data_IF_560163874185
#
_entry.id   IF_560163874185
#
_cell.length_a   1.000
_cell.length_b   1.000
_cell.length_c   1.000
_cell.angle_alpha   90.00
_cell.angle_beta   90.00
_cell.angle_gamma   90.00
#
_symmetry.space_group_name_H-M   'P 1'
#
loop_
_entity.id
_entity.type
_entity.pdbx_description
1 polymer ?
#
# COMPACT_ATOMS: atom_id res chain seq x y z
N UNK A 1 23.20 -13.03 -17.64
CA UNK A 1 22.09 -13.02 -16.89
C UNK A 1 20.82 -13.43 -17.71
N UNK A 2 20.10 -14.29 -17.57
CA UNK A 2 18.89 -14.27 -18.44
C UNK A 2 17.81 -13.43 -17.95
N UNK A 3 17.08 -12.58 -19.29
CA UNK A 3 16.44 -11.83 -18.78
C UNK A 3 15.21 -12.39 -18.99
N UNK A 4 14.51 -12.91 -17.80
CA UNK A 4 12.78 -13.36 -17.55
C UNK A 4 12.12 -12.67 -18.67
N UNK A 5 11.48 -13.26 -18.82
CA UNK A 5 10.43 -12.90 -20.41
C UNK A 5 8.95 -13.17 -20.12
N UNK A 6 8.14 -12.18 -19.98
CA UNK A 6 6.52 -12.31 -19.27
C UNK A 6 5.84 -13.68 -19.86
N UNK A 7 6.45 -14.20 -20.45
CA UNK A 7 6.32 -15.53 -21.67
C UNK A 7 6.06 -16.69 -20.39
N UNK A 8 7.47 -16.72 -19.66
CA UNK A 8 7.62 -17.49 -18.29
C UNK A 8 7.28 -17.73 -17.41
N UNK A 9 5.99 -16.68 -17.59
CA UNK A 9 5.22 -16.67 -15.96
C UNK A 9 4.30 -17.39 -16.28
N UNK A 10 4.49 -18.66 -15.73
CA UNK A 10 2.92 -19.60 -15.95
C UNK A 10 2.12 -19.55 -14.46
N UNK A 11 1.07 -19.84 -14.41
CA UNK A 11 0.32 -19.99 -13.89
C UNK A 11 0.75 -20.25 -12.46
N UNK A 12 1.36 -21.82 -12.27
CA UNK A 12 2.01 -22.23 -11.36
C UNK A 12 3.08 -21.38 -10.49
N UNK A 13 3.92 -20.67 -11.28
CA UNK A 13 4.70 -19.84 -10.73
C UNK A 13 4.08 -18.81 -10.41
N UNK A 14 2.92 -18.14 -10.55
CA UNK A 14 2.23 -17.44 -9.50
C UNK A 14 1.65 -17.65 -8.47
N UNK A 15 0.99 -19.18 -8.52
CA UNK A 15 0.55 -19.64 -7.39
C UNK A 15 1.52 -20.33 -6.23
N UNK A 16 3.05 -20.53 -6.72
CA UNK A 16 3.81 -20.70 -5.92
C UNK A 16 3.98 -19.52 -4.80
N UNK A 17 4.12 -18.21 -5.84
CA UNK A 17 4.64 -17.04 -4.78
C UNK A 17 3.34 -16.40 -4.22
N UNK A 18 2.15 -16.79 -4.55
CA UNK A 18 0.28 -16.29 -3.58
C UNK A 18 0.70 -17.34 -2.47
N UNK A 19 1.29 -18.54 -2.64
CA UNK A 19 1.24 -19.47 -0.95
C UNK A 19 2.33 -19.04 -0.24
N UNK A 20 3.38 -18.72 -1.09
CA UNK A 20 4.39 -18.14 0.34
C UNK A 20 3.97 -16.32 0.93
N UNK A 21 3.73 -15.88 -0.34
CA UNK A 21 2.36 -14.75 0.37
C UNK A 21 1.16 -14.89 1.49
N UNK A 22 0.71 -16.15 1.41
CA UNK A 22 -0.07 -16.20 2.09
C UNK A 22 -0.14 -17.11 3.45
N UNK A 23 1.49 -17.88 3.41
CA UNK A 23 1.80 -18.78 4.91
C UNK A 23 2.18 -17.03 5.47
N UNK A 24 1.13 -17.27 7.01
CA UNK A 24 1.75 -16.39 8.04
C UNK A 24 2.24 -17.16 9.03
N UNK A 25 2.81 -18.86 8.89
CA UNK A 25 3.63 -19.47 9.29
C UNK A 25 2.87 -19.52 10.88
N UNK A 26 2.08 -20.79 11.01
CA UNK A 26 2.02 -21.45 12.35
C UNK A 26 3.04 -22.39 12.41
N UNK A 27 3.15 -23.09 13.55
CA UNK A 27 2.76 -23.22 14.66
C UNK A 27 4.41 -22.92 15.57
N UNK A 28 4.08 -21.89 17.09
CA UNK A 28 4.62 -22.18 17.89
C UNK A 28 3.82 -21.68 19.34
N UNK A 29 3.69 -22.50 20.03
CA UNK A 29 2.79 -21.89 21.40
C UNK A 29 3.79 -20.85 22.51
N UNK A 30 3.40 -20.14 23.17
CA UNK A 30 4.61 -19.37 24.05
C UNK A 30 5.07 -19.50 24.90
N UNK A 31 6.26 -20.46 24.85
CA UNK A 31 6.77 -20.65 26.01
C UNK A 31 8.30 -21.71 25.49
N UNK A 32 9.39 -20.25 24.91
CA UNK A 32 10.46 -20.48 25.94
C UNK A 32 11.44 -19.52 25.44
N UNK A 33 12.08 -18.93 26.86
CA UNK A 33 12.83 -17.75 27.08
C UNK A 33 13.77 -18.09 26.08
N UNK A 34 14.14 -17.19 24.92
CA UNK A 34 15.97 -16.96 24.49
C UNK A 34 16.02 -15.53 23.45
N UNK A 35 16.43 -14.37 24.17
CA UNK A 35 16.52 -12.87 23.82
C UNK A 35 17.86 -13.31 22.90
N UNK A 36 16.64 -13.49 21.45
CA UNK A 36 18.02 -12.88 20.24
C UNK A 36 17.14 -12.66 18.96
N UNK A 37 17.05 -11.16 18.96
CA UNK A 37 16.44 -10.56 17.94
C UNK A 37 16.58 -11.21 16.79
N UNK A 38 16.70 -12.38 15.97
CA UNK A 38 16.56 -12.92 14.51
C UNK A 38 15.95 -12.28 13.89
N UNK A 39 15.92 -11.69 12.42
CA UNK A 39 15.16 -11.18 11.56
C UNK A 39 14.83 -13.01 10.96
N UNK A 40 13.36 -13.60 11.67
CA UNK A 40 13.35 -14.60 10.58
C UNK A 40 14.02 -14.96 8.97
N UNK A 41 13.90 -16.36 9.24
CA UNK A 41 14.35 -16.60 7.66
C UNK A 41 13.02 -16.44 6.39
N UNK A 42 12.05 -16.96 7.42
CA UNK A 42 10.44 -16.15 6.86
C UNK A 42 10.00 -15.05 6.32
N UNK A 43 10.27 -13.43 7.29
CA UNK A 43 10.12 -12.59 6.80
C UNK A 43 11.04 -12.14 5.24
N UNK A 44 12.29 -12.60 5.28
CA UNK A 44 13.30 -12.57 3.92
C UNK A 44 12.32 -13.26 3.22
N UNK A 45 11.85 -14.07 3.25
CA UNK A 45 11.40 -14.90 1.69
C UNK A 45 9.84 -14.25 1.37
N UNK A 46 9.22 -13.87 2.16
CA UNK A 46 8.22 -12.64 2.06
C UNK A 46 8.77 -11.44 1.59
N UNK A 47 9.37 -10.89 2.10
CA UNK A 47 10.15 -9.85 1.18
C UNK A 47 10.67 -10.03 -0.16
N UNK A 48 11.49 -11.29 -0.52
CA UNK A 48 11.42 -11.71 -1.66
C UNK A 48 10.10 -11.63 -2.64
N UNK A 49 9.26 -12.51 -1.91
CA UNK A 49 8.21 -13.11 -2.67
C UNK A 49 7.35 -11.79 -3.33
N UNK A 50 7.16 -10.66 -2.49
CA UNK A 50 6.79 -9.18 -2.84
C UNK A 50 7.66 -8.60 -4.02
N UNK A 51 8.75 -8.58 -4.25
CA UNK A 51 9.56 -8.04 -4.74
C UNK A 51 9.68 -8.77 -6.41
N UNK A 52 9.19 -9.81 -6.16
CA UNK A 52 9.33 -10.89 -7.69
C UNK A 52 7.66 -10.48 -8.13
N UNK A 53 6.64 -10.11 -7.08
CA UNK A 53 5.50 -9.80 -7.10
C UNK A 53 5.03 -8.93 -7.96
N UNK A 54 6.01 -7.77 -7.78
CA UNK A 54 6.21 -6.58 -8.15
C UNK A 54 6.90 -6.51 -9.89
N UNK A 55 7.68 -7.29 -9.76
CA UNK A 55 8.56 -7.50 -11.16
C UNK A 55 7.64 -8.53 -12.26
N UNK A 56 6.85 -9.50 -11.54
CA UNK A 56 5.66 -10.23 -12.17
C UNK A 56 4.71 -9.13 -12.59
N UNK A 57 3.68 -8.30 -12.57
CA UNK A 57 2.85 -7.37 -12.32
C UNK A 57 3.50 -6.75 -13.52
N UNK A 58 4.94 -6.07 -13.48
CA UNK A 58 5.75 -5.14 -14.36
C UNK A 58 5.99 -6.00 -15.81
N UNK A 59 6.21 -7.06 -15.62
CA UNK A 59 6.74 -7.88 -17.02
C UNK A 59 5.43 -8.19 -17.87
N UNK A 60 4.21 -8.32 -17.15
CA UNK A 60 3.12 -8.89 -17.79
C UNK A 60 2.05 -7.76 -18.38
N UNK A 61 2.35 -6.44 -17.41
CA UNK A 61 2.31 -5.28 -18.05
C UNK A 61 2.15 -4.95 -19.42
N UNK A 62 3.56 -4.66 -19.01
CA UNK A 62 4.61 -4.71 -20.01
C UNK A 62 4.25 -5.09 -21.05
N UNK A 63 4.26 -6.81 -21.34
CA UNK A 63 4.06 -7.63 -22.45
C UNK A 63 2.39 -7.53 -22.94
N UNK A 64 1.26 -6.86 -21.89
CA UNK A 64 0.37 -6.73 -22.75
C UNK A 64 0.37 -5.19 -23.53
N UNK A 65 0.86 -4.46 -22.77
CA UNK A 65 0.89 -2.98 -23.77
C UNK A 65 1.22 -2.95 -25.31
N UNK A 66 2.27 -3.61 -25.00
CA UNK A 66 2.95 -3.80 -26.48
C UNK A 66 3.00 -5.03 -27.29
N UNK A 67 1.09 -5.14 -26.97
CA UNK A 67 0.33 -6.28 -27.80
C UNK A 67 1.34 -7.42 -28.22
N UNK A 68 2.12 -7.92 -27.41
CA UNK A 68 3.20 -8.75 -28.21
C UNK A 68 2.82 -10.37 -27.87
N UNK A 69 2.11 -10.43 -27.31
CA UNK A 69 1.35 -11.64 -26.46
C UNK A 69 0.60 -11.78 -25.60
N UNK A 70 -0.53 -12.57 -25.53
CA UNK A 70 -1.79 -13.18 -24.39
C UNK A 70 -0.94 -13.57 -23.67
N UNK A 71 -0.75 -12.95 -22.00
CA UNK A 71 -0.22 -13.40 -21.20
C UNK A 71 -0.91 -14.47 -20.24
N UNK A 72 -0.61 -15.59 -19.63
CA UNK A 72 -1.49 -16.71 -19.18
C UNK A 72 -2.23 -16.56 -17.99
N UNK A 73 -1.71 -15.21 -17.04
CA UNK A 73 -2.05 -14.98 -16.02
C UNK A 73 -2.42 -13.10 -16.46
N UNK A 74 -3.06 -12.45 -16.15
CA UNK A 74 -3.64 -11.14 -16.16
C UNK A 74 -3.71 -10.64 -15.19
N UNK A 75 -3.02 -9.31 -15.09
CA UNK A 75 -2.71 -8.22 -13.85
C UNK A 75 -3.97 -8.00 -12.93
N UNK A 76 -5.18 -7.72 -13.29
CA UNK A 76 -6.34 -7.60 -12.77
C UNK A 76 -6.13 -8.99 -11.34
N UNK A 77 -6.63 -9.54 -11.85
CA UNK A 77 -6.42 -11.13 -11.29
C UNK A 77 -5.46 -11.15 -10.32
N UNK A 78 -4.26 -11.07 -10.50
CA UNK A 78 -2.82 -10.84 -9.65
C UNK A 78 -2.96 -10.10 -8.47
N UNK A 79 -3.52 -8.24 -9.14
CA UNK A 79 -3.74 -7.41 -8.11
C UNK A 79 -4.65 -7.94 -7.01
N UNK A 80 -5.91 -8.20 -7.67
CA UNK A 80 -7.29 -8.76 -6.78
C UNK A 80 -6.83 -9.57 -5.64
N UNK A 81 -5.91 -11.04 -5.78
CA UNK A 81 -5.51 -11.77 -4.91
C UNK A 81 -4.92 -11.15 -3.91
N UNK A 82 -3.99 -10.56 -4.65
CA UNK A 82 -2.63 -9.37 -3.75
C UNK A 82 -4.00 -8.48 -2.66
N UNK A 83 -4.39 -7.87 -3.08
CA UNK A 83 -4.93 -6.88 -2.15
C UNK A 83 -6.14 -7.81 -1.29
N UNK A 84 -6.87 -9.03 -1.39
CA UNK A 84 -7.14 -10.21 -0.77
C UNK A 84 -6.82 -9.74 0.92
N UNK A 85 -5.17 -10.40 0.23
CA UNK A 85 -4.13 -10.78 1.47
C UNK A 85 -4.01 -10.09 2.44
N UNK A 86 -3.55 -8.37 1.86
CA UNK A 86 -3.22 -7.67 2.52
C UNK A 86 -4.33 -7.26 3.53
N UNK A 87 -5.74 -7.38 3.07
CA UNK A 87 -7.24 -6.99 3.72
C UNK A 87 -7.15 -8.22 5.28
N UNK A 88 -6.89 -9.40 4.72
CA UNK A 88 -6.60 -10.79 5.39
C UNK A 88 -5.47 -10.15 7.20
N UNK A 89 -4.08 -9.89 6.31
CA UNK A 89 -3.28 -9.71 7.38
C UNK A 89 -3.68 -8.54 8.35
N UNK A 90 -4.25 -7.60 7.64
CA UNK A 90 -5.18 -6.12 8.50
C UNK A 90 -5.62 -6.63 9.73
N UNK A 91 -5.97 -7.96 9.56
CA UNK A 91 -6.59 -8.90 11.14
C UNK A 91 -6.17 -9.34 11.61
N UNK A 92 -4.82 -9.73 11.09
CA UNK A 92 -4.12 -11.03 11.85
C UNK A 92 -3.39 -10.72 12.86
N UNK A 93 -2.88 -9.71 12.76
CA UNK A 93 -1.57 -9.03 13.83
C UNK A 93 -0.15 -9.33 13.32
N UNK A 94 -0.26 -9.44 11.89
CA UNK A 94 1.46 -9.18 11.35
C UNK A 94 2.02 -7.94 10.74
N UNK A 95 1.86 -6.97 11.74
CA UNK A 95 2.23 -5.68 11.60
C UNK A 95 4.16 -5.45 10.30
N UNK A 96 5.30 -6.28 10.36
CA UNK A 96 5.86 -5.59 9.34
C UNK A 96 5.47 -6.18 8.35
N UNK A 97 4.44 -7.67 7.64
CA UNK A 97 4.40 -8.16 6.73
C UNK A 97 3.18 -7.44 6.28
N UNK A 98 2.30 -6.54 6.75
CA UNK A 98 1.40 -5.77 6.53
C UNK A 98 1.57 -4.36 5.90
N UNK A 99 2.64 -3.66 6.84
CA UNK A 99 3.47 -2.77 5.88
C UNK A 99 4.08 -3.11 4.47
N UNK A 100 4.79 -4.20 4.63
CA UNK A 100 6.02 -4.50 3.26
C UNK A 100 4.77 -4.98 2.19
N UNK A 101 3.81 -5.04 2.74
CA UNK A 101 2.63 -5.38 1.31
C UNK A 101 1.90 -4.50 0.75
N UNK A 102 1.52 -2.89 1.90
CA UNK A 102 1.10 -1.79 1.22
C UNK A 102 2.21 -0.51 0.99
N UNK A 103 3.49 -1.40 0.92
CA UNK A 103 4.65 -0.67 0.54
C UNK A 103 5.07 -0.91 -0.86
N UNK A 104 4.69 -1.93 -1.50
CA UNK A 104 4.70 -2.54 -2.82
C UNK A 104 4.10 -1.71 -3.80
N UNK A 105 2.58 -1.25 -3.09
CA UNK A 105 1.54 -0.53 -4.13
C UNK A 105 2.32 0.69 -4.46
N UNK A 106 3.03 1.22 -4.38
CA UNK A 106 3.59 2.29 -4.75
C UNK A 106 4.62 2.00 -6.07
N UNK A 107 5.68 0.76 -5.82
CA UNK A 107 6.52 0.06 -6.25
C UNK A 107 5.87 -0.52 -7.47
N UNK A 108 4.97 -1.06 -7.33
CA UNK A 108 3.79 -1.54 -8.28
C UNK A 108 3.41 -0.48 -9.54
N UNK A 109 3.00 0.93 -9.11
CA UNK A 109 2.74 1.54 -9.49
C UNK A 109 4.11 2.65 -10.28
N UNK A 110 5.29 2.40 -9.91
CA UNK A 110 6.40 2.81 -9.93
C UNK A 110 6.99 2.65 -11.81
N UNK A 111 5.75 3.06 -12.64
CA UNK A 111 6.21 2.60 -13.95
C UNK A 111 5.70 4.05 -15.14
N UNK A 112 5.83 4.04 -16.25
CA UNK A 112 5.87 4.99 -16.94
C UNK A 112 4.37 4.97 -17.74
N UNK A 113 3.53 4.01 -17.29
CA UNK A 113 2.25 3.26 -17.46
C UNK A 113 1.37 3.21 -16.67
N UNK A 114 1.59 4.32 -15.47
CA UNK A 114 1.25 3.81 -13.91
C UNK A 114 -0.65 3.95 -14.29
N UNK A 115 -0.79 5.23 -15.08
CA UNK A 115 -1.91 5.29 -15.24
C UNK A 115 -3.33 3.71 -15.49
N UNK A 116 -2.52 3.55 -16.32
CA UNK A 116 -3.53 2.01 -16.22
C UNK A 116 -3.29 0.73 -15.38
N UNK A 117 -2.45 0.81 -15.01
CA UNK A 117 -2.46 0.40 -13.51
C UNK A 117 -3.29 0.65 -12.12
N UNK A 118 -3.24 2.11 -12.00
CA UNK A 118 -3.97 2.52 -11.66
C UNK A 118 -5.55 2.37 -11.78
N UNK A 119 -6.21 2.52 -13.17
CA UNK A 119 -7.45 2.27 -13.47
C UNK A 119 -7.65 0.71 -13.14
N UNK A 120 -6.71 -0.43 -12.98
CA UNK A 120 -6.73 -1.50 -13.05
C UNK A 120 -6.83 -1.86 -11.12
N UNK A 121 -6.12 -1.17 -10.37
CA UNK A 121 -6.35 -1.09 -9.15
C UNK A 121 -7.44 -0.58 -8.55
N UNK A 122 -8.05 0.49 -9.92
CA UNK A 122 -9.53 1.21 -9.25
C UNK A 122 -10.63 -0.08 -9.49
N UNK A 123 -10.35 -1.03 -10.21
CA UNK A 123 -11.60 -1.88 -10.98
C UNK A 123 -11.26 -2.64 -10.41
N UNK A 124 -10.19 -3.35 -9.28
CA UNK A 124 -10.42 -4.95 -8.32
C UNK A 124 -11.08 -3.92 -6.99
N UNK A 125 -11.29 -2.57 -6.96
CA UNK A 125 -11.67 -2.07 -5.52
C UNK A 125 -10.59 -1.64 -4.33
N UNK A 126 -9.36 -1.77 -4.81
CA UNK A 126 -8.57 -1.60 -3.94
C UNK A 126 -8.07 -0.32 -2.75
N UNK A 127 -8.97 0.42 -2.58
CA UNK A 127 -9.12 1.43 -1.69
C UNK A 127 -9.57 0.29 -0.01
N UNK A 128 -10.44 -0.20 -0.27
CA UNK A 128 -11.09 -0.83 0.70
C UNK A 128 -9.86 -1.76 1.63
N UNK A 129 -9.20 -2.66 0.88
CA UNK A 129 -8.18 -3.35 1.38
C UNK A 129 -7.46 -2.39 1.61
N UNK A 130 -6.55 -1.57 1.08
CA UNK A 130 -5.40 -0.58 1.65
C UNK A 130 -5.89 0.17 2.67
N UNK A 131 -7.03 0.50 2.95
CA UNK A 131 -7.47 1.44 4.27
C UNK A 131 -7.62 0.60 5.83
N UNK A 132 -8.13 -0.63 5.02
CA UNK A 132 -8.50 -1.58 6.38
C UNK A 132 -7.28 -1.77 7.12
N UNK A 133 -6.27 -1.81 6.74
CA UNK A 133 -5.11 -1.67 7.62
C UNK A 133 -4.98 -1.02 8.62
N UNK A 134 -5.34 0.22 7.96
CA UNK A 134 -5.58 1.21 9.77
C UNK A 134 -6.55 0.86 11.19
N UNK A 135 -6.78 -0.37 10.85
CA UNK A 135 -7.64 -1.09 12.04
C UNK A 135 -6.71 -1.83 12.64
N UNK A 136 -5.11 -1.64 12.64
CA UNK A 136 -4.52 -2.83 12.82
C UNK A 136 -4.03 -1.56 14.69
N UNK A 137 -3.79 -2.49 15.93
CA UNK A 137 -3.74 -1.40 16.99
C UNK A 137 -2.15 -1.91 17.13
N UNK A 138 -1.54 -0.20 16.36
CA UNK A 138 -0.18 -0.34 16.99
C UNK A 138 0.24 -0.03 18.09
N UNK A 139 1.58 -0.38 19.03
CA UNK A 139 1.84 -0.95 20.30
C UNK A 139 2.35 0.53 20.59
N UNK A 140 3.16 1.15 19.59
CA UNK A 140 3.93 2.83 20.00
C UNK A 140 3.32 3.51 18.66
N UNK A 141 3.56 5.34 18.87
CA UNK A 141 3.55 6.39 17.70
C UNK A 141 4.10 6.22 16.48
N UNK A 142 5.26 5.39 16.77
CA UNK A 142 6.60 5.38 15.41
C UNK A 142 5.99 4.32 14.71
N UNK A 143 5.67 3.00 15.57
CA UNK A 143 4.87 2.15 14.42
C UNK A 143 3.20 2.62 13.85
N UNK A 144 2.48 3.32 14.48
CA UNK A 144 1.63 4.20 14.10
C UNK A 144 1.83 4.92 12.60
N UNK A 145 2.85 5.87 13.15
CA UNK A 145 3.36 6.48 11.93
C UNK A 145 3.74 5.83 10.54
N UNK A 146 4.67 4.77 10.76
CA UNK A 146 4.85 3.74 9.43
C UNK A 146 3.97 3.17 9.02
N UNK A 147 2.55 2.79 9.55
CA UNK A 147 1.96 1.97 8.88
C UNK A 147 0.84 2.94 8.48
N UNK A 148 0.65 4.05 9.05
CA UNK A 148 -0.37 5.30 8.28
C UNK A 148 0.36 6.00 7.28
N UNK A 149 1.65 6.41 7.24
CA UNK A 149 2.88 6.46 5.79
C UNK A 149 2.50 5.52 5.07
N UNK A 150 2.69 4.12 5.12
CA UNK A 150 2.43 3.40 4.05
C UNK A 150 1.10 3.44 3.21
N UNK A 151 0.14 3.07 4.00
CA UNK A 151 -1.13 3.15 3.35
C UNK A 151 -1.48 4.81 2.84
N UNK A 152 -0.87 5.94 3.88
CA UNK A 152 -1.43 7.10 2.80
C UNK A 152 -0.63 7.56 1.53
N UNK A 153 0.84 6.66 1.21
CA UNK A 153 1.24 6.96 -0.15
C UNK A 153 0.33 5.75 -0.63
N UNK A 154 0.41 4.77 -0.48
CA UNK A 154 -0.50 3.97 -1.23
C UNK A 154 -1.39 4.45 -2.08
N UNK A 155 -1.94 4.84 -0.91
CA UNK A 155 -3.60 6.08 -1.80
C UNK A 155 -3.04 7.00 -2.55
N UNK A 156 -2.56 7.32 -2.20
CA UNK A 156 -1.83 8.75 -3.09
C UNK A 156 -1.74 8.38 -4.52
N UNK A 157 -0.46 7.18 -4.53
CA UNK A 157 -0.29 7.05 -5.89
C UNK A 157 -1.15 6.33 -6.57
N UNK A 158 -1.89 5.49 -5.75
CA UNK A 158 -2.95 5.25 -6.87
C UNK A 158 -4.03 6.23 -7.31
N UNK A 159 -4.15 7.42 -6.43
CA UNK A 159 -5.17 8.63 -7.05
C UNK A 159 -4.08 9.89 -7.72
N UNK A 160 -2.84 9.51 -7.89
CA UNK A 160 -2.00 10.68 -8.46
C UNK A 160 -2.59 11.25 -9.96
N UNK A 161 -2.53 12.35 -10.18
CA UNK A 161 -3.16 12.72 -11.17
C UNK A 161 -4.26 11.82 -11.60
N UNK A 162 -5.15 11.43 -11.52
CA UNK A 162 -6.39 10.87 -11.76
C UNK A 162 -7.57 11.08 -10.74
N UNK A 163 -8.29 11.86 -11.64
CA UNK A 163 -9.74 12.33 -11.41
C UNK A 163 -10.61 11.47 -10.93
N UNK A 164 -10.30 10.21 -11.67
CA UNK A 164 -11.43 9.16 -11.48
C UNK A 164 -11.49 8.38 -10.78
N UNK A 165 -10.00 7.88 -10.18
CA UNK A 165 -10.03 7.21 -8.36
C UNK A 165 -10.26 8.77 -8.19
N UNK A 166 -10.05 9.92 -7.80
CA UNK A 166 -10.28 10.78 -6.58
C UNK A 166 -11.90 10.92 -6.22
N UNK A 167 -12.93 10.71 -7.20
CA UNK A 167 -14.07 10.39 -7.35
C UNK A 167 -14.54 8.88 -6.68
N UNK A 168 -13.80 7.95 -7.20
CA UNK A 168 -14.01 6.81 -7.05
C UNK A 168 -13.91 6.45 -5.53
N UNK A 169 -12.37 6.99 -5.02
CA UNK A 169 -12.17 7.02 -3.95
C UNK A 169 -13.31 7.46 -2.86
N UNK A 170 -14.25 8.93 -2.64
CA UNK A 170 -14.85 9.68 -2.42
C UNK A 170 -16.36 8.88 -2.32
N UNK A 171 -16.62 7.92 -3.55
CA UNK A 171 -17.90 7.27 -3.24
C UNK A 171 -17.47 5.56 -2.72
N UNK A 172 -16.32 5.49 -2.78
CA UNK A 172 -16.07 4.17 -1.94
C UNK A 172 -15.72 4.27 -0.48
N UNK A 173 -14.76 4.99 -0.05
CA UNK A 173 -14.65 4.80 1.39
C UNK A 173 -14.41 6.18 1.69
N UNK A 174 -14.04 7.30 1.37
CA UNK A 174 -14.55 8.90 1.35
C UNK A 174 -13.36 9.09 2.27
N UNK A 175 -12.95 10.62 2.28
CA UNK A 175 -12.09 11.24 3.03
C UNK A 175 -12.11 11.25 4.46
N UNK A 176 -13.50 11.02 4.64
CA UNK A 176 -14.34 10.90 6.27
C UNK A 176 -13.81 9.49 7.11
N UNK A 177 -13.50 8.84 6.58
CA UNK A 177 -12.87 7.00 7.14
C UNK A 177 -11.59 7.30 7.25
N UNK A 178 -10.64 8.15 6.73
CA UNK A 178 -9.36 8.64 6.30
C UNK A 178 -9.00 9.44 7.73
N UNK A 179 -10.10 10.47 7.87
CA UNK A 179 -9.75 11.46 9.34
C UNK A 179 -10.39 11.04 10.28
N UNK A 180 -11.16 9.83 10.16
CA UNK A 180 -11.57 9.21 11.32
C UNK A 180 -9.75 8.81 12.20
N UNK A 181 -9.29 8.22 10.90
CA UNK A 181 -8.20 6.84 11.33
C UNK A 181 -7.07 8.41 12.01
N UNK A 182 -7.01 9.44 11.06
CA UNK A 182 -5.94 10.23 11.46
C UNK A 182 -5.87 11.06 13.11
N UNK A 183 -7.79 10.96 13.77
CA UNK A 183 -7.64 11.55 14.71
C UNK A 183 -7.25 10.61 15.85
N UNK A 184 -6.77 9.15 15.73
CA UNK A 184 -6.10 8.30 16.54
C UNK A 184 -4.99 8.47 15.86
N UNK A 185 -4.12 9.11 15.68
CA UNK A 185 -2.55 9.40 15.05
C UNK A 185 -2.20 10.98 16.42
N UNK A 186 -2.19 10.64 17.58
CA UNK A 186 -2.14 11.75 18.69
C UNK A 186 -0.76 12.72 18.46
N UNK A 187 0.87 12.21 17.69
CA UNK A 187 1.92 12.90 17.63
C UNK A 187 2.35 12.14 15.96
N UNK A 188 2.07 12.76 14.76
CA UNK A 188 2.53 12.82 13.70
C UNK A 188 3.36 13.31 13.39
N UNK A 189 4.12 12.29 12.69
CA UNK A 189 5.81 12.70 12.52
C UNK A 189 6.12 13.71 11.53
N UNK A 190 6.94 14.41 11.26
CA UNK A 190 7.19 15.59 10.45
C UNK A 190 7.39 14.55 8.91
N UNK A 191 7.83 13.46 8.78
CA UNK A 191 7.41 12.68 7.32
C UNK A 191 6.06 13.02 6.85
N UNK A 192 5.19 12.52 7.84
CA UNK A 192 3.80 11.94 7.42
C UNK A 192 3.33 13.40 7.56
N UNK A 193 3.62 14.12 8.25
CA UNK A 193 2.66 15.67 7.46
C UNK A 193 2.70 16.25 6.10
N UNK A 194 4.73 16.14 5.82
CA UNK A 194 5.33 15.91 4.71
C UNK A 194 4.47 15.56 3.59
N UNK A 195 4.37 14.42 4.24
CA UNK A 195 3.83 13.24 2.86
C UNK A 195 2.16 14.00 2.69
N UNK A 196 1.53 14.25 3.78
CA UNK A 196 0.01 14.65 3.55
C UNK A 196 0.11 16.17 2.61
N UNK A 197 1.15 16.82 2.77
CA UNK A 197 1.48 18.15 1.91
C UNK A 197 1.76 17.91 0.56
N UNK A 198 2.76 16.59 0.48
CA UNK A 198 2.89 15.86 -0.86
C UNK A 198 1.50 15.56 -1.72
N UNK A 199 0.05 15.21 -1.05
CA UNK A 199 -0.82 14.59 -1.42
C UNK A 199 -1.63 16.00 -1.88
N UNK A 200 -1.65 16.89 -1.34
CA UNK A 200 -2.34 18.10 -1.64
C UNK A 200 -1.53 18.81 -3.01
N UNK A 201 -0.66 18.76 -3.08
CA UNK A 201 0.13 19.67 -4.25
C UNK A 201 0.41 17.98 -5.88
N UNK A 202 -0.11 16.83 -5.09
CA UNK A 202 0.00 15.71 -6.35
C UNK A 202 2.11 16.11 -6.60
N UNK A 203 3.17 16.21 -5.94
CA UNK A 203 4.49 16.05 -6.41
C UNK A 203 5.50 16.50 -4.57
N UNK A 204 5.93 16.94 -5.26
CA UNK A 204 7.27 17.55 -4.11
C UNK A 204 6.91 19.04 -3.29
N UNK A 205 6.22 19.02 -2.63
CA UNK A 205 5.75 20.24 -1.59
C UNK A 205 7.51 20.60 -0.95
N UNK A 206 7.36 21.96 -1.43
CA UNK A 206 8.21 23.13 -1.28
C UNK A 206 9.79 22.91 -2.17
N UNK A 207 9.25 21.79 -3.21
CA UNK A 207 9.94 22.30 -4.55
C UNK A 207 9.29 23.24 -5.72
N UNK A 208 9.84 24.52 -5.90
CA UNK A 208 8.49 25.15 -6.82
C UNK A 208 7.37 25.76 -6.66
N UNK A 209 6.87 26.64 -6.70
CA UNK A 209 5.29 27.07 -6.83
C UNK A 209 4.58 26.03 -7.16
N UNK A 210 3.94 24.84 -6.51
CA UNK A 210 2.79 24.01 -6.93
C UNK A 210 1.60 25.02 -6.62
N UNK A 211 0.91 24.08 -7.59
CA UNK A 211 -0.52 24.46 -7.01
C UNK A 211 -1.30 23.18 -6.62
N UNK A 212 -2.08 23.52 -5.68
CA UNK A 212 -3.07 22.46 -5.13
C UNK A 212 -4.22 21.96 -5.87
N UNK A 213 -3.60 20.27 -6.14
CA UNK A 213 -4.03 19.27 -6.90
C UNK A 213 -4.84 18.65 -6.03
N UNK A 214 -5.58 18.50 -5.17
CA UNK A 214 -6.17 17.69 -4.52
C UNK A 214 -6.94 18.59 -3.42
N UNK A 215 -7.97 19.23 -3.40
CA UNK A 215 -8.84 19.86 -2.62
C UNK A 215 -9.23 19.45 -1.34
N UNK A 216 -10.01 18.08 -1.89
CA UNK A 216 -10.59 17.10 -0.52
C UNK A 216 -9.32 16.72 0.43
N UNK A 217 -8.25 16.74 -0.01
CA UNK A 217 -6.87 16.42 1.15
C UNK A 217 -6.45 17.55 2.05
N UNK A 218 -7.30 18.89 1.58
CA UNK A 218 -6.44 19.96 2.05
C UNK A 218 -7.89 20.41 3.05
N UNK A 219 -9.34 19.71 2.70
CA UNK A 219 -10.80 19.49 3.63
C UNK A 219 -10.21 18.84 4.46
N UNK A 220 -9.68 17.43 4.31
CA UNK A 220 -9.39 16.52 5.04
C UNK A 220 -8.29 17.15 6.71
N UNK A 221 -7.45 17.62 6.36
CA UNK A 221 -6.14 18.66 6.92
C UNK A 221 -7.17 19.51 7.92
N UNK A 222 -7.70 20.32 7.41
CA UNK A 222 -8.30 21.24 8.12
C UNK A 222 -9.66 20.63 9.15
N UNK A 223 -9.82 19.72 8.65
CA UNK A 223 -11.32 18.64 9.88
C UNK A 223 -10.23 18.17 10.85
N UNK A 224 -8.84 17.56 10.41
CA UNK A 224 -7.84 17.18 11.34
C UNK A 224 -6.97 17.57 12.15
N UNK A 225 -6.28 18.69 11.64
CA UNK A 225 -5.61 19.69 12.55
C UNK A 225 -6.12 19.89 13.84
N UNK A 226 -7.13 20.36 14.12
CA UNK A 226 -7.32 20.98 15.04
C UNK A 226 -7.83 19.94 16.72
N UNK A 227 -7.98 18.98 16.07
CA UNK A 227 -7.42 17.65 16.98
C UNK A 227 -5.95 17.04 17.72
N UNK A 228 -5.10 17.64 16.80
CA UNK A 228 -3.79 18.00 17.64
C UNK A 228 -3.56 18.98 18.59
N UNK A 229 -3.98 19.90 18.25
CA UNK A 229 -4.23 21.21 19.27
C UNK A 229 -4.58 20.52 20.44
N UNK A 230 -5.74 20.15 21.01
CA UNK A 230 -6.83 20.00 21.83
C UNK A 230 -6.47 19.08 23.07
N UNK A 231 -5.10 18.07 22.54
CA UNK A 231 -4.55 17.08 23.70
C UNK A 231 -3.09 17.89 24.00
N UNK A 232 -2.47 18.87 23.33
CA UNK A 232 -1.16 19.58 24.17
C UNK A 232 -1.91 20.62 24.51
N UNK A 233 -3.30 21.05 25.14
CA UNK A 233 -3.02 21.51 26.36
C UNK A 233 -3.64 20.51 27.69
N UNK A 234 -3.22 19.26 27.86
CA UNK A 234 -3.29 18.59 28.76
C UNK A 234 -2.19 18.31 29.73
#
# INVERSE_FOLDING_TARGET
IQECVATDISPETAESLFRILEDDGNEEPPWQNSNTVTVTSDDQKQEQAVKCLVKMIHLIHQANLNKRQQCLVDTPSLLKRFLEIIKLRGFQAHFSRTVFMVDAIPKILDCDNSAVLQAIFLGVGSFEPVISVLNFECEDEETQNVLYKSCVLAIQRIMCASQAAKEAFKDSVGFERICRYLKRLHAPSREFIHLLFNWVVEGIYGKENKVINNVDVVLLLLDWLPSLSAENKR
#
